data_IF_367657691101
#
_entry.id   IF_367657691101
#
_cell.length_a   1.000
_cell.length_b   1.000
_cell.length_c   1.000
_cell.angle_alpha   90.00
_cell.angle_beta   90.00
_cell.angle_gamma   90.00
#
_symmetry.space_group_name_H-M   'P 1'
#
loop_
_entity.id
_entity.type
_entity.pdbx_description
1 polymer ?
#
# COMPACT_ATOMS: atom_id res chain seq x y z
N UNK A 1 5.23 -17.33 -14.39
CA UNK A 1 3.88 -16.60 -13.97
C UNK A 1 3.01 -17.62 -15.50
N UNK A 2 2.36 -18.24 -15.38
CA UNK A 2 1.71 -18.75 -16.32
C UNK A 2 0.86 -17.55 -17.11
N UNK A 3 -0.26 -17.69 -18.13
CA UNK A 3 -0.91 -16.65 -18.73
C UNK A 3 -2.02 -16.26 -18.02
N UNK A 4 -3.12 -17.40 -17.19
CA UNK A 4 -4.17 -17.34 -16.47
C UNK A 4 -3.79 -16.64 -15.12
N UNK A 5 -2.46 -16.64 -14.37
CA UNK A 5 -1.95 -16.17 -13.10
C UNK A 5 -1.52 -14.31 -13.92
N UNK A 6 -1.12 -14.31 -14.61
CA UNK A 6 -0.66 -12.50 -15.35
C UNK A 6 -2.21 -11.87 -15.20
N UNK A 7 -3.48 -12.59 -16.38
CA UNK A 7 -4.82 -12.20 -16.37
C UNK A 7 -5.26 -11.86 -14.85
N UNK A 8 -5.09 -12.53 -14.09
CA UNK A 8 -5.70 -12.69 -12.67
C UNK A 8 -5.57 -11.50 -12.12
N UNK A 9 -3.82 -11.42 -12.13
CA UNK A 9 -3.15 -10.45 -11.63
C UNK A 9 -3.50 -9.33 -12.29
N UNK A 10 -3.83 -9.01 -13.37
CA UNK A 10 -4.25 -7.76 -14.09
C UNK A 10 -5.76 -7.47 -13.79
N UNK A 11 -6.52 -8.01 -13.97
CA UNK A 11 -8.08 -8.38 -13.64
C UNK A 11 -8.24 -7.41 -11.74
N UNK A 12 -7.12 -8.37 -11.11
CA UNK A 12 -7.55 -7.82 -9.69
C UNK A 12 -6.87 -5.88 -9.46
N UNK A 13 -5.94 -5.78 -10.13
CA UNK A 13 -5.15 -4.04 -10.05
C UNK A 13 -6.07 -3.86 -11.00
N UNK A 14 -6.73 -3.88 -11.74
CA UNK A 14 -7.65 -2.95 -12.71
C UNK A 14 -9.19 -2.69 -11.76
N UNK A 15 -9.72 -3.73 -10.73
CA UNK A 15 -10.94 -3.94 -9.74
C UNK A 15 -10.29 -2.92 -8.87
N UNK A 16 -9.45 -3.13 -8.22
CA UNK A 16 -8.59 -1.92 -7.14
C UNK A 16 -8.86 -0.79 -7.74
N UNK A 17 -8.46 -0.13 -8.27
CA UNK A 17 -8.41 1.08 -9.31
C UNK A 17 -9.43 1.05 -9.50
N UNK A 18 -10.76 1.02 -9.87
CA UNK A 18 -11.83 0.64 -9.98
C UNK A 18 -12.89 1.29 -8.55
N UNK A 19 -12.22 0.45 -7.92
CA UNK A 19 -13.13 0.36 -6.83
C UNK A 19 -12.51 1.95 -6.12
N UNK A 20 -11.47 2.50 -5.93
CA UNK A 20 -10.81 3.55 -5.83
C UNK A 20 -11.42 4.75 -6.56
N UNK A 21 -11.63 4.23 -8.01
CA UNK A 21 -12.16 5.63 -8.92
C UNK A 21 -13.15 5.83 -8.41
N UNK A 22 -14.05 4.74 -7.79
CA UNK A 22 -15.93 4.81 -7.32
C UNK A 22 -15.70 5.80 -6.34
N UNK A 23 -14.68 5.45 -5.47
CA UNK A 23 -14.86 6.12 -3.92
C UNK A 23 -14.41 7.54 -4.08
N UNK A 24 -13.79 8.00 -4.85
CA UNK A 24 -13.13 9.20 -5.22
C UNK A 24 -14.30 10.18 -5.90
N UNK A 25 -15.28 9.63 -6.97
CA UNK A 25 -16.09 10.16 -7.79
C UNK A 25 -17.43 9.89 -6.85
N UNK A 26 -17.61 8.97 -5.75
CA UNK A 26 -19.28 8.44 -5.39
C UNK A 26 -19.04 10.56 -3.79
N UNK A 27 -17.93 9.83 -3.55
CA UNK A 27 -17.70 10.83 -2.08
C UNK A 27 -18.52 10.45 -1.27
N UNK A 28 -18.32 9.20 -0.75
CA UNK A 28 -19.39 8.47 0.40
C UNK A 28 -19.07 9.99 1.78
N UNK A 29 -20.49 9.77 2.12
CA UNK A 29 -20.10 11.25 3.33
C UNK A 29 -20.54 10.26 4.75
N UNK A 30 -20.97 8.94 4.76
CA UNK A 30 -21.05 8.23 5.77
C UNK A 30 -20.12 6.82 6.22
N UNK A 31 -19.06 6.86 6.43
CA UNK A 31 -17.78 6.15 6.41
C UNK A 31 -17.86 5.20 7.93
N UNK A 32 -18.83 5.68 9.18
CA UNK A 32 -18.57 5.44 10.30
C UNK A 32 -18.70 3.81 10.68
N UNK A 33 -18.82 3.26 9.47
CA UNK A 33 -18.12 1.66 9.42
C UNK A 33 -18.79 0.80 8.17
N UNK A 34 -17.59 -0.17 8.31
CA UNK A 34 -17.88 -1.14 6.73
C UNK A 34 -19.08 -1.73 6.58
N UNK A 35 -20.42 -1.29 6.44
CA UNK A 35 -21.00 -1.72 6.28
C UNK A 35 -22.73 -1.07 6.62
N UNK A 36 -22.18 0.13 7.07
CA UNK A 36 -23.31 1.27 7.30
C UNK A 36 -23.95 1.87 6.27
N UNK A 37 -23.49 1.33 4.99
CA UNK A 37 -23.86 2.15 3.62
C UNK A 37 -23.68 1.84 2.54
N UNK A 38 -24.20 1.85 1.21
CA UNK A 38 -24.65 0.98 0.08
C UNK A 38 -23.12 1.51 -0.25
N UNK A 39 -22.25 2.29 -0.17
CA UNK A 39 -20.93 2.73 -1.14
C UNK A 39 -19.86 2.19 0.06
N UNK A 40 -20.09 2.21 1.26
CA UNK A 40 -18.88 1.23 1.98
C UNK A 40 -19.27 0.02 2.01
N UNK A 41 -20.16 -0.68 1.72
CA UNK A 41 -20.20 -2.18 0.72
C UNK A 41 -19.87 -2.25 -0.43
N UNK A 42 -20.00 -1.46 -1.47
CA UNK A 42 -19.53 -1.73 -2.49
C UNK A 42 -18.02 -1.32 -2.49
N UNK A 43 -17.69 -0.90 -1.81
CA UNK A 43 -15.98 -0.06 -1.91
C UNK A 43 -15.30 -1.64 -0.95
N UNK A 44 -15.72 -2.62 -0.32
CA UNK A 44 -15.86 -3.39 0.56
C UNK A 44 -14.93 -4.47 -0.48
N UNK A 45 -16.98 -4.78 -1.06
CA UNK A 45 -16.83 -5.58 -2.08
C UNK A 45 -15.62 -5.70 -3.13
N UNK A 46 -15.73 -4.60 -3.72
CA UNK A 46 -14.57 -4.33 -4.61
C UNK A 46 -13.81 -4.57 -4.70
N UNK A 47 -12.96 -4.25 -3.02
CA UNK A 47 -11.19 -4.38 -2.40
C UNK A 47 -10.87 -5.67 -2.39
N UNK A 48 -12.35 -6.29 -1.93
CA UNK A 48 -11.86 -7.86 -0.73
C UNK A 48 -11.87 -8.55 -2.50
N UNK A 49 -12.85 -8.61 -3.40
CA UNK A 49 -12.77 -9.03 -4.63
C UNK A 49 -11.58 -8.96 -5.61
N UNK A 50 -11.11 -7.95 -5.37
CA UNK A 50 -9.62 -7.46 -5.88
C UNK A 50 -8.81 -8.38 -5.14
N UNK A 51 -8.61 -7.74 -4.27
CA UNK A 51 -7.36 -8.53 -3.51
C UNK A 51 -7.28 -10.43 -3.90
N UNK A 52 -8.94 -10.96 -3.64
CA UNK A 52 -9.00 -12.36 -3.68
C UNK A 52 -8.43 -12.67 -5.22
N UNK A 53 -8.54 -11.79 -6.27
CA UNK A 53 -8.13 -11.76 -7.32
C UNK A 53 -6.63 -11.69 -7.77
N UNK A 54 -6.02 -10.74 -6.64
CA UNK A 54 -4.30 -11.02 -7.15
C UNK A 54 -4.05 -11.87 -6.24
N UNK A 55 -4.71 -12.57 -5.04
CA UNK A 55 -3.87 -13.44 -4.23
C UNK A 55 -4.14 -15.16 -5.07
N UNK A 56 -4.88 -15.17 -6.13
CA UNK A 56 -5.60 -16.40 -7.10
C UNK A 56 -4.24 -16.39 -8.15
N UNK A 57 -3.72 -14.81 -8.53
CA UNK A 57 -2.80 -14.98 -9.31
C UNK A 57 -1.67 -15.01 -9.01
N UNK A 58 -1.03 -14.82 -7.45
CA UNK A 58 0.18 -14.42 -6.91
C UNK A 58 0.86 -15.52 -6.59
N UNK A 59 -0.14 -16.06 -5.25
CA UNK A 59 0.33 -16.81 -4.49
C UNK A 59 1.10 -18.71 -5.27
N UNK A 60 0.28 -18.96 -6.34
CA UNK A 60 0.95 -20.35 -7.14
C UNK A 60 2.43 -20.45 -7.51
N UNK A 61 2.41 -18.53 -7.96
CA UNK A 61 3.86 -18.27 -8.65
C UNK A 61 5.09 -18.15 -7.44
N UNK A 62 4.74 -18.22 -5.94
CA UNK A 62 5.48 -17.96 -5.06
C UNK A 62 6.01 -19.14 -4.24
N UNK A 63 7.15 -19.63 -3.97
CA UNK A 63 7.75 -20.44 -2.95
C UNK A 63 6.67 -20.30 -1.56
N UNK A 64 6.64 -21.12 -1.19
CA UNK A 64 5.56 -21.64 0.22
C UNK A 64 6.61 -20.56 1.59
N UNK A 65 7.70 -20.33 1.17
CA UNK A 65 9.09 -19.88 2.37
C UNK A 65 8.10 -18.20 2.33
N UNK A 66 8.05 -17.86 0.89
CA UNK A 66 7.79 -16.51 0.61
C UNK A 66 6.28 -16.33 1.22
N UNK A 67 5.07 -17.16 0.85
CA UNK A 67 3.65 -17.26 1.26
C UNK A 67 3.86 -17.49 3.36
N UNK A 68 4.77 -17.86 3.49
CA UNK A 68 4.93 -17.61 5.13
C UNK A 68 5.41 -16.28 5.40
N UNK A 69 5.99 -15.25 4.61
CA UNK A 69 6.10 -13.93 5.25
C UNK A 69 5.20 -13.09 5.30
N UNK A 70 3.96 -13.07 4.52
CA UNK A 70 3.16 -12.53 3.77
C UNK A 70 2.19 -12.17 5.83
N UNK A 71 1.63 -13.24 6.18
CA UNK A 71 1.11 -12.76 7.49
C UNK A 71 2.00 -12.20 8.05
N UNK A 72 3.51 -12.40 8.49
CA UNK A 72 4.39 -11.39 8.79
C UNK A 72 4.29 -9.94 8.56
N UNK A 73 4.51 -9.73 7.49
CA UNK A 73 4.55 -8.03 7.08
C UNK A 73 3.22 -7.71 7.13
N UNK A 74 2.01 -8.37 7.10
CA UNK A 74 0.65 -7.66 7.46
C UNK A 74 0.24 -6.93 8.90
N UNK A 75 0.86 -8.10 9.53
CA UNK A 75 1.33 -7.80 11.51
C UNK A 75 2.25 -6.60 11.51
N UNK A 76 2.79 -6.44 10.51
CA UNK A 76 4.39 -5.44 11.21
C UNK A 76 3.64 -4.10 10.30
N UNK A 77 3.21 -4.13 9.18
CA UNK A 77 2.42 -2.90 8.73
C UNK A 77 1.24 -2.72 9.67
N UNK A 78 0.23 -3.37 10.14
CA UNK A 78 -0.65 -3.04 10.96
C UNK A 78 -0.42 -2.44 12.62
N UNK A 79 0.59 -3.04 13.22
CA UNK A 79 1.40 -2.94 14.77
C UNK A 79 2.12 -0.89 13.94
N UNK A 80 2.89 -1.14 12.95
CA UNK A 80 3.59 0.26 13.11
C UNK A 80 1.87 0.95 12.45
N UNK A 81 1.81 1.02 11.55
CA UNK A 81 0.68 1.88 11.23
C UNK A 81 -0.31 2.24 12.59
N UNK A 82 -0.82 1.62 13.53
CA UNK A 82 -1.41 1.82 15.04
C UNK A 82 -0.55 2.54 15.77
N UNK A 83 0.68 2.38 15.61
CA UNK A 83 1.41 2.91 16.41
C UNK A 83 1.41 4.35 16.17
N UNK A 84 2.17 4.21 15.00
CA UNK A 84 2.40 6.19 14.33
C UNK A 84 0.78 6.83 14.64
N UNK A 85 -0.13 6.12 13.95
CA UNK A 85 -1.53 6.83 13.98
C UNK A 85 -1.91 7.57 15.29
N UNK A 86 -1.51 6.78 16.35
CA UNK A 86 -1.90 7.03 17.44
C UNK A 86 -1.12 8.55 18.08
N UNK A 87 0.02 8.49 17.27
CA UNK A 87 0.86 9.35 17.40
C UNK A 87 0.72 10.72 16.97
N UNK A 88 1.40 11.75 17.25
CA UNK A 88 1.50 13.94 16.86
C UNK A 88 2.25 13.46 15.90
N UNK A 89 2.65 12.45 15.36
CA UNK A 89 3.69 12.29 13.94
C UNK A 89 2.85 12.09 12.53
N UNK A 90 3.53 13.41 11.51
CA UNK A 90 2.69 13.09 10.26
C UNK A 90 3.19 12.08 9.20
N UNK A 91 3.42 10.83 9.87
CA UNK A 91 3.78 9.61 8.85
C UNK A 91 3.15 8.33 9.39
N UNK A 92 3.19 7.37 8.85
CA UNK A 92 2.13 5.91 8.10
C UNK A 92 2.71 4.81 8.86
N UNK A 93 4.02 4.70 8.22
CA UNK A 93 5.10 2.97 8.74
C UNK A 93 4.32 2.22 8.38
N UNK A 94 3.01 1.92 7.76
CA UNK A 94 2.33 1.30 7.41
C UNK A 94 2.40 0.35 6.22
N UNK A 95 3.90 0.26 5.72
CA UNK A 95 4.05 0.01 3.87
C UNK A 95 5.49 -1.17 4.54
N UNK A 96 6.12 -1.06 5.51
CA UNK A 96 7.10 -1.74 5.98
C UNK A 96 7.48 -3.19 5.27
N UNK A 97 5.88 -3.85 5.79
CA UNK A 97 5.91 -5.28 5.28
C UNK A 97 5.31 -5.47 3.90
N UNK A 98 5.04 -4.52 3.32
CA UNK A 98 4.38 -4.83 2.12
C UNK A 98 5.77 -4.64 1.19
N UNK A 99 6.35 -3.09 1.34
CA UNK A 99 7.53 -2.87 0.43
C UNK A 99 8.80 -4.30 0.81
N UNK A 100 8.98 -4.81 2.09
CA UNK A 100 10.07 -5.93 2.15
C UNK A 100 9.05 -7.08 1.25
N UNK A 101 7.86 -7.55 1.45
CA UNK A 101 7.59 -8.60 0.08
C UNK A 101 7.35 -8.31 -0.95
N UNK A 102 7.40 -6.86 -1.52
CA UNK A 102 7.88 -6.35 -2.42
C UNK A 102 9.29 -6.52 -3.34
N UNK A 103 10.19 -6.63 -2.12
CA UNK A 103 11.82 -6.09 -2.81
C UNK A 103 12.09 -7.74 -2.69
N UNK A 104 11.33 -8.78 -2.11
CA UNK A 104 12.01 -10.21 -1.54
C UNK A 104 11.27 -10.94 -3.05
N UNK A 105 10.03 -10.54 -3.30
CA UNK A 105 9.35 -11.63 -4.27
C UNK A 105 8.46 -10.65 -5.35
N UNK A 106 8.57 -9.39 -5.59
CA UNK A 106 8.61 -8.61 -6.87
C UNK A 106 7.63 -7.77 -6.75
N UNK A 107 6.59 -7.27 -7.68
CA UNK A 107 5.68 -6.40 -8.13
C UNK A 107 4.60 -6.54 -7.40
N UNK A 108 4.38 -8.03 -7.94
CA UNK A 108 2.77 -8.50 -8.11
C UNK A 108 2.97 -8.78 -6.75
N UNK A 109 3.67 -9.38 -5.91
CA UNK A 109 3.67 -10.20 -4.36
C UNK A 109 3.63 -8.53 -3.51
N UNK A 110 4.05 -7.60 -3.88
CA UNK A 110 4.02 -6.15 -3.32
C UNK A 110 2.24 -5.43 -3.25
N UNK A 111 2.03 -6.07 -4.61
CA UNK A 111 0.48 -5.14 -4.86
C UNK A 111 -0.34 -6.09 -4.24
N UNK A 112 -0.37 -7.47 -4.23
CA UNK A 112 -1.28 -8.16 -3.49
C UNK A 112 -1.17 -8.31 -1.81
N UNK A 113 0.14 -7.90 -1.46
CA UNK A 113 0.73 -7.72 -0.18
C UNK A 113 -0.15 -6.17 0.31
N UNK A 114 0.12 -5.17 -0.41
CA UNK A 114 -0.78 -4.11 0.28
C UNK A 114 -1.97 -3.92 0.01
N UNK A 115 -2.52 -4.53 -0.55
CA UNK A 115 -3.86 -4.81 -0.47
C UNK A 115 -4.16 -5.49 0.56
N UNK A 116 -4.12 -6.67 0.32
CA UNK A 116 -4.20 -7.68 1.56
C UNK A 116 -4.32 -7.06 2.62
N UNK A 117 -3.15 -6.01 3.13
CA UNK A 117 -2.80 -5.68 4.00
C UNK A 117 -4.07 -4.78 5.20
N UNK A 118 -5.06 -3.71 3.82
CA UNK A 118 -5.59 -2.83 4.01
C UNK A 118 -6.75 -3.36 4.47
N UNK A 119 -7.36 -4.68 3.42
CA UNK A 119 -8.78 -5.36 3.84
C UNK A 119 -8.35 -6.02 5.05
N UNK A 120 -7.65 -6.42 5.70
CA UNK A 120 -7.42 -7.45 7.03
C UNK A 120 -7.30 -6.85 8.29
N UNK A 121 -6.55 -5.22 7.88
CA UNK A 121 -6.47 -4.22 8.93
C UNK A 121 -8.30 -3.81 8.65
N UNK A 122 -8.84 -3.63 8.24
CA UNK A 122 -10.40 -3.00 8.36
C UNK A 122 -11.17 -4.04 8.89
N UNK A 123 -10.44 -5.00 8.90
CA UNK A 123 -11.83 -5.93 10.30
C UNK A 123 -11.49 -5.57 11.35
N UNK A 124 -10.75 -4.61 11.98
CA UNK A 124 -10.29 -3.90 13.22
C UNK A 124 -9.98 -2.78 13.11
N UNK A 125 -9.71 -1.88 12.18
CA UNK A 125 -10.19 -0.52 11.82
C UNK A 125 -10.61 -0.22 10.63
N UNK A 126 -12.08 -0.10 10.48
CA UNK A 126 -12.62 0.36 9.10
C UNK A 126 -12.01 1.68 8.69
N UNK A 127 -11.33 2.63 8.87
CA UNK A 127 -10.46 3.86 8.47
C UNK A 127 -9.02 3.09 7.52
N UNK A 128 -9.14 1.82 7.50
CA UNK A 128 -7.66 1.48 6.77
C UNK A 128 -8.05 0.52 5.00
N UNK A 129 -9.75 0.30 4.98
CA UNK A 129 -10.25 -0.08 3.59
C UNK A 129 -10.52 0.86 2.65
N UNK A 130 -10.50 2.18 2.69
CA UNK A 130 -10.23 3.02 1.94
C UNK A 130 -8.90 3.16 0.82
N UNK A 131 -8.00 3.05 1.46
CA UNK A 131 -6.69 3.35 1.35
C UNK A 131 -5.90 1.83 0.85
N UNK A 132 -6.41 1.01 0.65
CA UNK A 132 -6.30 0.00 0.01
C UNK A 132 -5.51 0.04 -1.49
N UNK A 133 -6.53 0.99 -2.31
CA UNK A 133 -5.33 1.19 -3.75
C UNK A 133 -3.96 1.77 -3.15
N UNK A 134 -4.10 2.37 -2.19
CA UNK A 134 -2.71 3.28 -2.36
C UNK A 134 -1.62 2.31 -1.42
N UNK A 135 -2.14 0.96 -0.74
CA UNK A 135 -1.32 0.31 -0.16
C UNK A 135 -1.44 -0.81 -1.48
N UNK A 136 -1.91 -1.23 -2.00
CA UNK A 136 -1.81 -2.14 -3.41
C UNK A 136 -0.50 -1.30 -3.93
N UNK A 137 -0.83 0.04 -4.53
CA UNK A 137 -0.14 0.79 -5.66
C UNK A 137 1.63 0.95 -4.54
N UNK A 138 1.54 1.34 -3.44
CA UNK A 138 2.95 1.35 -3.17
C UNK A 138 3.43 -0.18 -2.96
N UNK A 139 2.98 -1.32 -3.07
CA UNK A 139 3.52 -2.46 -2.83
C UNK A 139 4.32 -2.76 -4.50
N UNK A 140 3.38 -2.28 -5.49
CA UNK A 140 3.67 -2.28 -6.82
C UNK A 140 4.73 -1.65 -7.32
N UNK A 141 4.57 -0.47 -7.12
CA UNK A 141 5.56 0.18 -8.04
C UNK A 141 6.95 0.07 -6.74
N UNK A 142 7.18 0.49 -5.64
CA UNK A 142 8.14 -0.40 -4.79
C UNK A 142 8.89 -1.36 -5.33
N UNK A 143 7.87 -2.67 -5.91
CA UNK A 143 8.96 -3.71 -6.57
C UNK A 143 9.11 -3.54 -7.93
N UNK A 144 8.89 -2.79 -8.60
CA UNK A 144 9.28 -1.98 -10.03
C UNK A 144 10.32 -1.01 -9.99
N UNK A 145 10.41 -0.04 -9.17
CA UNK A 145 11.83 0.60 -9.13
C UNK A 145 12.79 -0.66 -8.23
N UNK A 146 12.76 -1.36 -7.71
CA UNK A 146 13.90 -1.58 -7.06
C UNK A 146 14.12 -2.97 -7.81
N UNK A 147 13.30 -3.55 -8.91
CA UNK A 147 13.72 -4.02 -9.79
C UNK A 147 14.85 -2.99 -11.00
N UNK A 148 14.76 -2.08 -11.01
CA UNK A 148 15.31 -0.76 -11.91
C UNK A 148 16.72 -0.72 -11.19
N UNK A 149 16.84 -0.83 -9.56
CA UNK A 149 18.15 -0.78 -9.08
C UNK A 149 17.99 0.69 -7.84
N UNK A 150 16.52 0.68 -7.10
CA UNK A 150 16.38 1.80 -6.39
C UNK A 150 17.73 1.35 -4.95
N UNK A 151 17.61 -0.22 -4.61
CA UNK A 151 18.35 -0.53 -3.50
C UNK A 151 19.64 -0.93 -4.21
N UNK A 152 20.39 -0.04 -5.03
CA UNK A 152 21.92 -0.11 -5.26
C UNK A 152 22.39 0.40 -4.00
N UNK A 153 21.69 1.79 -3.59
CA UNK A 153 22.78 2.85 -2.59
C UNK A 153 21.70 3.36 -2.01
N UNK A 154 22.02 3.98 -1.11
CA UNK A 154 20.72 4.87 0.11
C UNK A 154 20.25 5.84 -0.68
N UNK A 155 20.92 6.89 -1.32
CA UNK A 155 20.38 8.10 -2.29
C UNK A 155 19.38 7.71 -3.09
N UNK A 156 19.39 6.40 -3.75
CA UNK A 156 18.76 5.97 -4.87
C UNK A 156 17.35 5.40 -4.08
N UNK A 157 17.50 4.89 -2.96
CA UNK A 157 16.49 4.10 -2.30
C UNK A 157 16.14 5.53 -1.78
N UNK A 158 16.29 6.43 -1.03
CA UNK A 158 15.47 7.44 -0.49
C UNK A 158 14.82 8.01 -1.25
N UNK A 159 15.39 9.10 -2.58
CA UNK A 159 14.59 9.68 -3.69
C UNK A 159 13.00 8.56 -4.46
N UNK A 160 13.84 7.23 -4.35
CA UNK A 160 12.42 6.27 -5.23
C UNK A 160 11.73 5.88 -3.93
N UNK A 161 11.92 6.20 -2.53
CA UNK A 161 11.09 6.21 -1.49
C UNK A 161 9.55 7.64 -1.83
N UNK A 162 10.23 8.55 -2.09
CA UNK A 162 10.04 9.73 -2.00
C UNK A 162 9.10 10.38 -3.31
N UNK A 163 9.77 9.59 -4.57
CA UNK A 163 8.61 9.61 -5.57
C UNK A 163 7.87 8.82 -5.38
N UNK A 164 7.89 7.66 -4.84
CA UNK A 164 6.59 6.64 -4.50
C UNK A 164 5.88 7.38 -3.65
N UNK A 165 6.11 7.98 -2.93
CA UNK A 165 5.40 9.12 -1.60
C UNK A 165 4.77 9.99 -2.59
N UNK A 166 5.08 10.74 -3.42
CA UNK A 166 4.57 11.67 -4.24
C UNK A 166 3.11 11.30 -4.78
N UNK A 167 3.29 9.75 -5.78
CA UNK A 167 2.47 9.26 -6.11
C UNK A 167 1.77 8.78 -5.71
N UNK A 168 1.72 7.96 -4.17
CA UNK A 168 0.90 7.33 -3.33
C UNK A 168 0.08 8.42 -2.40
N UNK A 169 0.65 9.69 -2.30
CA UNK A 169 0.07 10.87 -1.42
C UNK A 169 -0.54 11.50 -2.23
N UNK A 170 -0.89 11.50 -3.45
CA UNK A 170 -1.59 11.84 -4.69
C UNK A 170 -3.06 10.94 -4.89
N UNK A 171 -2.61 9.61 -4.76
CA UNK A 171 -3.96 8.22 -5.04
C UNK A 171 -4.67 8.85 -3.61
N UNK A 172 -4.48 8.77 -1.90
CA UNK A 172 -4.63 9.09 -0.99
C UNK A 172 -5.38 10.40 -0.70
N UNK A 173 -4.80 11.65 -1.13
CA UNK A 173 -5.39 12.87 -0.57
C UNK A 173 -6.57 13.13 -0.92
N UNK A 174 -7.36 12.82 -2.16
CA UNK A 174 -8.48 12.30 -2.37
C UNK A 174 -9.64 11.54 -1.56
N UNK A 175 -9.23 10.40 -1.12
CA UNK A 175 -9.82 9.60 -0.30
C UNK A 175 -9.53 9.93 1.24
N UNK A 176 -8.33 11.09 2.06
CA UNK A 176 -8.53 11.27 2.93
C UNK A 176 -9.46 12.65 2.82
N UNK A 177 -9.83 13.71 1.60
CA UNK A 177 -10.21 14.84 1.86
C UNK A 177 -12.31 14.08 1.89
N UNK A 178 -12.26 13.27 0.79
CA UNK A 178 -13.72 13.13 0.61
C UNK A 178 -14.39 11.57 1.51
N UNK A 179 -13.36 10.96 1.91
CA UNK A 179 -14.23 10.52 3.02
C UNK A 179 -14.06 10.64 4.71
N UNK A 180 -12.62 11.47 4.76
CA UNK A 180 -12.70 12.02 5.83
C UNK A 180 -12.55 12.91 6.44
N UNK A 181 -12.58 13.87 5.50
CA UNK A 181 -12.18 15.60 5.56
C UNK A 181 -11.39 15.69 6.15
N UNK A 182 -10.63 14.97 5.98
CA UNK A 182 -8.87 15.13 6.40
C UNK A 182 -8.58 15.38 7.96
N UNK A 183 -9.30 14.38 8.62
CA UNK A 183 -8.69 14.09 9.69
C UNK A 183 -8.72 12.57 9.79
N UNK A 184 -8.51 11.69 8.77
CA UNK A 184 -8.04 10.44 8.39
C UNK A 184 -6.37 9.96 9.51
N UNK A 185 -6.29 10.58 10.18
CA UNK A 185 -5.14 10.41 11.18
C UNK A 185 -4.13 11.63 12.45
N UNK A 186 -4.03 11.36 13.47
CA UNK A 186 -3.97 12.42 14.26
C UNK A 186 -2.53 13.29 14.29
N UNK A 187 -2.01 12.88 14.08
CA UNK A 187 -0.68 13.97 13.38
C UNK A 187 -0.60 14.30 11.94
N UNK A 188 -1.33 13.40 11.16
CA UNK A 188 -1.95 14.31 9.70
C UNK A 188 -3.23 14.89 9.22
N UNK A 189 -3.84 14.90 10.30
CA UNK A 189 -5.02 15.61 10.32
C UNK A 189 -4.42 16.82 11.12
N UNK A 190 -3.41 17.05 12.36
CA UNK A 190 -3.01 18.24 12.92
C UNK A 190 -2.52 18.95 11.52
N UNK A 191 -1.48 18.61 10.53
CA UNK A 191 -0.98 19.29 9.34
C UNK A 191 -2.20 19.38 8.57
N UNK A 192 -3.41 18.94 8.21
CA UNK A 192 -4.20 19.48 7.48
C UNK A 192 -5.05 20.93 8.21
N UNK A 193 -5.02 20.47 9.38
CA UNK A 193 -6.24 21.51 10.23
C UNK A 193 -5.34 22.88 10.34
N UNK A 194 -3.95 22.58 10.49
CA UNK A 194 -2.56 24.25 10.05
C UNK A 194 -2.99 24.74 8.68
N UNK A 195 -3.19 23.94 7.53
CA UNK A 195 -2.57 24.30 6.53
C UNK A 195 -4.94 25.10 6.00
N UNK A 196 -5.39 24.49 6.37
CA UNK A 196 -6.93 25.30 7.20
C UNK A 196 -6.92 26.09 7.55
N UNK A 197 -6.75 26.77 9.11
CA UNK A 197 -6.70 27.71 9.86
C UNK A 197 -5.53 28.87 8.71
N UNK A 198 -4.95 28.55 7.53
CA UNK A 198 -3.78 29.44 7.31
C UNK A 198 -4.90 29.53 5.71
N UNK A 199 -6.25 29.32 5.52
CA UNK A 199 -7.37 29.82 4.83
C UNK A 199 -7.33 29.17 3.31
N UNK A 200 -6.70 27.54 3.54
CA UNK A 200 -6.56 26.89 2.32
C UNK A 200 -8.04 26.32 1.96
N UNK A 201 -8.48 25.72 0.70
CA UNK A 201 -9.35 24.69 1.01
C UNK A 201 -9.25 23.41 1.34
N UNK A 202 -10.19 22.91 1.68
CA UNK A 202 -10.16 21.39 2.16
C UNK A 202 -8.99 19.88 1.39
N UNK A 203 -9.03 20.41 0.35
CA UNK A 203 -9.04 19.59 -1.11
C UNK A 203 -6.95 20.12 -1.09
N UNK A 204 -7.31 21.30 -0.84
CA UNK A 204 -5.76 21.61 -1.03
C UNK A 204 -4.98 21.18 0.01
N UNK A 205 -5.11 21.51 1.96
CA UNK A 205 -4.79 21.28 3.05
C UNK A 205 -4.61 19.47 2.91
N UNK A 206 -4.91 18.80 2.52
CA UNK A 206 -4.70 17.44 2.48
C UNK A 206 -3.86 17.40 1.29
N UNK A 207 -4.20 17.73 0.27
CA UNK A 207 -3.02 17.86 -0.97
C UNK A 207 -1.62 18.23 -0.33
N UNK A 208 -1.38 19.13 0.51
CA UNK A 208 -0.26 19.68 0.66
C UNK A 208 0.32 18.94 1.80
N UNK A 209 -0.54 18.63 2.87
CA UNK A 209 0.15 17.35 4.01
C UNK A 209 0.47 16.03 2.84
N UNK A 210 -0.41 15.84 2.17
CA UNK A 210 0.30 14.27 1.90
C UNK A 210 1.56 14.28 0.85
N UNK A 211 1.73 15.49 0.27
CA UNK A 211 2.75 15.80 -0.45
C UNK A 211 4.35 16.14 0.44
N UNK A 212 3.79 16.31 1.59
CA UNK A 212 4.78 16.68 2.91
C UNK A 212 5.02 15.14 3.76
N UNK A 213 4.07 14.43 4.01
CA UNK A 213 4.29 12.91 4.64
C UNK A 213 4.15 11.85 4.07
N UNK A 214 3.27 11.88 2.95
CA UNK A 214 3.60 10.63 1.96
C UNK A 214 5.22 10.16 1.57
N UNK A 215 6.41 11.18 0.79
CA UNK A 215 7.01 11.02 0.33
C UNK A 215 8.19 11.05 1.60
N UNK A 216 8.28 11.55 2.63
CA UNK A 216 8.59 11.23 4.00
C UNK A 216 8.81 10.01 4.27
N UNK A 217 7.69 9.42 4.37
CA UNK A 217 7.16 8.52 5.15
C UNK A 217 7.86 7.25 3.98
N UNK A 218 7.49 7.16 2.96
CA UNK A 218 7.82 5.77 1.83
C UNK A 218 9.34 6.36 1.96
N UNK A 219 10.30 7.12 1.85
CA UNK A 219 11.74 7.16 1.97
C UNK A 219 12.20 6.22 3.22
N UNK A 220 11.29 6.98 4.17
CA UNK A 220 12.06 5.74 5.88
C UNK A 220 11.88 4.55 5.26
N UNK A 221 10.28 4.30 4.95
CA UNK A 221 9.82 2.81 5.03
C UNK A 221 11.24 1.96 3.88
N UNK A 222 11.27 2.88 2.57
CA UNK A 222 12.16 1.93 1.51
C UNK A 222 13.52 2.09 2.26
N UNK A 223 14.13 3.14 2.91
CA UNK A 223 15.59 2.99 3.64
C UNK A 223 15.30 1.88 5.13
N UNK A 224 14.19 1.56 5.26
CA UNK A 224 14.05 0.85 6.63
C UNK A 224 14.49 -1.17 5.72
N UNK A 225 13.59 -0.99 4.60
CA UNK A 225 13.74 -2.68 4.07
C UNK A 225 15.21 -1.98 3.35
N UNK A 226 15.49 -1.26 2.67
CA UNK A 226 16.64 -1.68 2.50
C UNK A 226 17.76 -1.98 3.19
N UNK A 227 17.70 -1.52 4.24
CA UNK A 227 18.93 -1.70 5.78
C UNK A 227 18.70 -3.34 6.26
N UNK A 228 17.21 -4.36 6.03
CA UNK A 228 17.18 -5.31 6.27
C UNK A 228 17.08 -6.29 5.28
N UNK A 229 17.17 -5.73 4.07
CA UNK A 229 17.64 -6.45 2.90
C UNK A 229 18.85 -6.52 2.48
N UNK A 230 19.38 -5.71 3.01
CA UNK A 230 21.08 -5.69 2.67
C UNK A 230 21.61 -6.52 3.93
N UNK A 231 20.85 -6.80 5.12
CA UNK A 231 21.77 -7.78 6.67
C UNK A 231 20.91 -9.09 6.01
N UNK A 232 19.91 -9.17 5.37
CA UNK A 232 19.62 -10.85 5.08
C UNK A 232 21.54 -11.46 4.61
N UNK A 233 20.97 -12.98 4.87
CA UNK A 233 22.44 -13.60 4.25
C UNK A 233 21.57 -13.77 2.47
N UNK A 234 22.57 -14.30 1.46
CA UNK A 234 22.51 -14.30 0.00
C UNK A 234 21.82 -15.40 0.12
N UNK A 235 21.63 -16.59 1.14
CA UNK A 235 20.93 -17.94 0.85
C UNK A 235 19.54 -17.57 1.04
N UNK A 236 19.00 -16.65 2.30
CA UNK A 236 17.56 -16.56 2.18
C UNK A 236 16.80 -15.68 1.67
N UNK A 237 17.80 -15.09 0.97
CA UNK A 237 17.15 -13.57 0.02
C UNK A 237 16.65 -14.51 -1.35
N UNK A 238 17.52 -15.87 -1.81
CA UNK A 238 17.55 -16.64 -3.01
C UNK A 238 16.61 -17.62 -2.86
N UNK A 239 16.38 -17.75 -1.66
CA UNK A 239 15.40 -19.08 -1.06
C UNK A 239 13.53 -18.26 -0.94
N UNK A 240 13.62 -17.01 -1.30
CA UNK A 240 12.51 -16.22 -1.15
C UNK A 240 11.91 -15.52 -2.60
N UNK A 241 12.97 -15.88 -3.28
CA UNK A 241 12.51 -15.32 -5.02
C UNK A 241 11.66 -16.24 -5.34
N UNK A 242 11.11 -15.71 -6.52
CA UNK A 242 10.05 -16.59 -7.28
C UNK A 242 10.90 -17.06 -8.11
N UNK A 243 10.00 -18.46 -8.67
CA UNK A 243 10.55 -19.48 -9.08
C UNK A 243 9.84 -19.44 -10.54
N UNK A 244 11.19 -19.37 -11.30
CA UNK A 244 10.97 -19.27 -13.22
C UNK A 244 10.29 -20.42 -13.60
N UNK A 245 9.02 -20.44 -13.82
CA UNK A 245 8.58 -21.07 -14.63
C UNK A 245 9.32 -21.39 -15.92
N UNK A 246 10.00 -22.66 -16.46
CA UNK A 246 10.88 -22.78 -17.65
C UNK A 246 9.79 -23.01 -18.96
N UNK A 247 10.06 -22.02 -19.75
CA UNK A 247 9.67 -21.66 -21.26
C UNK A 247 9.00 -22.73 -22.05
N UNK A 248 9.59 -24.05 -21.54
CA UNK A 248 9.35 -24.89 -22.39
C UNK A 248 8.06 -26.06 -22.38
N UNK A 249 6.89 -25.32 -21.59
CA UNK A 249 5.46 -25.92 -21.70
C UNK A 249 4.72 -25.04 -22.23
N UNK A 250 4.65 -24.48 -22.88
CA UNK A 250 3.72 -23.39 -23.49
C UNK A 250 3.02 -23.90 -24.44
#
# INVERSE_FOLDING_TARGET
>A
MSRSSKISVAFGGLLIAATWLYLVLVRPTDWESVGGSTEALITLVGYVAGTIALLVGVLPTLPARTIAIIPVALVLNILLGQATGSFVIPLYLDAVGTVLVAALAGPSAGLATGALSSVVWALFNPLALPFAAGSALTGWLTGVVIKKGAFKNIFATIISGAVIGLITGAVAAPVAAFVYGGTAGVGTGAVVSLFREMGNSLLASVTWQSFISDPLDKAIVMLIVFVVVKSLPKRTTRALAPQRVPEDVA
#
